data_IF_086454750754
#
_entry.id   IF_086454750754
#
_cell.length_a   1.000
_cell.length_b   1.000
_cell.length_c   1.000
_cell.angle_alpha   90.00
_cell.angle_beta   90.00
_cell.angle_gamma   90.00
#
_symmetry.space_group_name_H-M   'P 1'
#
loop_
_entity.id
_entity.type
_entity.pdbx_description
1 polymer ?
#
# COMPACT_ATOMS: atom_id res chain seq x y z
N UNK A 1 11.25 66.40 -47.34
CA UNK A 1 11.33 67.83 -47.06
C UNK A 1 11.53 67.40 -45.58
N UNK A 2 12.66 67.75 -45.07
CA UNK A 2 12.63 69.21 -44.83
C UNK A 2 12.16 69.53 -43.02
N UNK A 3 12.30 69.79 -41.95
CA UNK A 3 13.43 69.90 -41.00
C UNK A 3 13.34 69.36 -39.34
N UNK A 4 14.79 69.11 -38.77
CA UNK A 4 15.29 69.75 -37.72
C UNK A 4 14.49 71.01 -36.66
N UNK A 5 15.17 70.09 -35.31
CA UNK A 5 15.53 70.54 -34.68
C UNK A 5 15.61 71.88 -33.80
N UNK A 6 15.75 72.41 -32.11
CA UNK A 6 15.12 72.02 -30.87
C UNK A 6 15.29 72.69 -29.90
N UNK A 7 14.67 72.55 -28.40
CA UNK A 7 15.18 73.02 -27.26
C UNK A 7 13.92 73.79 -26.60
N UNK A 8 14.04 73.64 -24.71
CA UNK A 8 14.71 74.11 -24.19
C UNK A 8 14.56 73.72 -22.52
N UNK A 9 15.67 73.48 -21.65
CA UNK A 9 15.62 72.87 -20.39
C UNK A 9 15.33 73.93 -19.45
N UNK A 10 15.22 72.91 -18.22
CA UNK A 10 15.72 73.68 -16.85
C UNK A 10 15.36 72.32 -15.77
N UNK A 11 16.73 72.07 -14.54
CA UNK A 11 17.32 72.17 -13.69
C UNK A 11 17.62 71.34 -12.65
N UNK A 12 18.95 70.57 -12.25
CA UNK A 12 19.66 71.30 -11.19
C UNK A 12 19.65 70.37 -9.88
N UNK A 13 20.15 69.83 -9.74
CA UNK A 13 21.02 69.37 -8.33
C UNK A 13 20.72 68.06 -7.60
N UNK A 14 20.75 67.37 -7.16
CA UNK A 14 22.47 67.29 -5.88
C UNK A 14 22.42 66.76 -4.71
N UNK A 15 23.18 65.89 -4.73
CA UNK A 15 23.66 65.32 -3.55
C UNK A 15 22.45 64.89 -1.97
N UNK A 16 23.04 63.35 -1.95
CA UNK A 16 23.20 62.86 -0.37
C UNK A 16 23.22 63.25 0.77
N UNK A 17 22.08 62.61 1.81
CA UNK A 17 23.12 62.21 2.64
C UNK A 17 22.01 61.90 3.73
N UNK A 18 22.44 60.61 4.82
CA UNK A 18 22.26 60.36 5.77
C UNK A 18 21.12 59.14 6.26
N UNK A 19 21.14 58.49 6.87
CA UNK A 19 20.83 57.19 7.85
C UNK A 19 20.39 57.55 8.93
N UNK A 20 18.95 56.97 9.34
CA UNK A 20 19.01 55.92 10.55
C UNK A 20 17.51 56.15 10.97
N UNK A 21 17.03 54.44 10.90
CA UNK A 21 16.33 54.01 11.95
C UNK A 21 14.63 54.45 11.95
N UNK A 22 14.32 52.75 11.63
CA UNK A 22 13.04 52.59 12.27
C UNK A 22 12.56 51.62 12.14
N UNK A 23 12.45 50.45 13.63
CA UNK A 23 11.80 49.23 13.40
C UNK A 23 10.63 48.81 13.22
N UNK A 24 9.88 48.33 12.48
CA UNK A 24 9.01 47.33 12.59
C UNK A 24 8.78 46.19 11.56
N UNK A 25 8.73 45.32 12.37
CA UNK A 25 8.02 44.51 12.19
C UNK A 25 6.68 44.01 11.38
N UNK A 26 6.81 42.70 11.35
CA UNK A 26 5.45 41.78 10.68
C UNK A 26 5.48 41.52 8.71
N UNK A 27 6.11 41.04 8.39
CA UNK A 27 5.24 40.02 7.74
C UNK A 27 6.51 38.41 7.53
N UNK A 28 6.32 37.73 8.04
CA UNK A 28 6.67 36.06 7.91
C UNK A 28 5.78 35.59 7.84
N UNK A 29 5.10 34.74 5.85
CA UNK A 29 4.67 33.78 5.70
C UNK A 29 4.68 32.58 6.45
N UNK A 30 3.58 32.15 7.07
CA UNK A 30 3.16 30.67 7.71
C UNK A 30 3.73 30.07 6.95
N UNK A 31 5.44 29.66 7.00
CA UNK A 31 5.27 28.11 6.09
C UNK A 31 4.37 26.66 7.27
N UNK A 32 4.14 26.63 5.79
CA UNK A 32 3.53 25.33 6.12
C UNK A 32 4.00 24.30 6.60
N UNK A 33 3.79 23.92 7.94
CA UNK A 33 4.47 23.17 8.46
C UNK A 33 3.87 21.95 8.38
N UNK A 34 4.83 21.14 7.30
CA UNK A 34 4.16 19.79 7.12
C UNK A 34 4.11 18.95 8.07
N UNK A 35 2.90 17.87 8.05
CA UNK A 35 2.92 17.13 9.99
C UNK A 35 4.36 16.48 9.86
N UNK A 36 4.22 16.60 11.60
CA UNK A 36 5.43 15.79 12.20
C UNK A 36 5.12 14.31 11.78
N UNK A 37 5.74 13.56 10.65
CA UNK A 37 4.98 12.20 10.39
C UNK A 37 5.22 11.49 12.24
N UNK A 38 4.36 11.13 12.62
CA UNK A 38 4.20 10.93 14.55
C UNK A 38 5.09 9.31 14.25
N UNK A 39 6.05 9.67 15.06
CA UNK A 39 6.76 8.49 15.39
C UNK A 39 5.94 7.54 15.31
N UNK A 40 5.98 6.52 14.21
CA UNK A 40 5.60 5.07 14.38
C UNK A 40 5.80 4.54 15.77
N UNK A 41 5.18 4.31 16.59
CA UNK A 41 5.28 3.12 17.68
C UNK A 41 5.34 1.86 17.67
N UNK A 42 6.95 0.91 18.06
CA UNK A 42 6.53 -0.28 18.03
C UNK A 42 5.32 -0.57 18.72
N UNK A 43 4.66 -1.63 18.14
CA UNK A 43 3.36 -2.26 19.00
C UNK A 43 3.31 -3.81 18.36
N UNK A 44 2.87 -4.64 19.70
CA UNK A 44 3.18 -6.15 19.62
C UNK A 44 1.63 -6.08 19.40
N UNK A 45 1.35 -7.60 18.48
CA UNK A 45 0.00 -8.55 18.01
C UNK A 45 -0.97 -8.45 19.23
N UNK A 46 -0.10 -8.42 20.89
CA UNK A 46 -1.45 -8.59 21.96
C UNK A 46 -1.94 -7.42 21.90
N UNK A 47 -0.49 -6.20 21.81
CA UNK A 47 -1.65 -4.83 22.15
C UNK A 47 -2.95 -4.40 21.13
N UNK A 48 -2.43 -5.10 19.85
CA UNK A 48 -3.30 -5.04 18.95
C UNK A 48 -4.95 -5.98 19.04
N UNK A 49 -4.76 -6.94 19.46
CA UNK A 49 -5.62 -7.40 19.65
C UNK A 49 -6.90 -7.10 20.95
N UNK A 50 -5.76 -6.45 21.97
CA UNK A 50 -6.91 -5.72 22.74
C UNK A 50 -7.82 -4.71 22.35
N UNK A 51 -7.15 -4.37 21.04
CA UNK A 51 -7.94 -2.81 20.67
C UNK A 51 -9.40 -3.06 20.11
N UNK A 52 -10.55 -1.86 20.56
CA UNK A 52 -11.49 -2.02 20.07
C UNK A 52 -12.14 -1.92 18.86
N UNK A 53 -11.02 -1.62 17.92
CA UNK A 53 -10.46 -1.57 16.54
C UNK A 53 -8.98 -0.86 16.75
N UNK A 54 -8.68 -2.02 15.04
CA UNK A 54 -7.22 -1.51 14.36
C UNK A 54 -7.48 -0.72 13.08
N UNK A 55 -6.36 0.35 13.57
CA UNK A 55 -6.14 1.43 12.61
C UNK A 55 -4.96 1.13 11.47
N UNK A 56 -4.96 1.91 10.69
CA UNK A 56 -3.97 2.10 9.67
C UNK A 56 -2.41 1.85 10.37
N UNK A 57 -2.35 2.78 10.91
CA UNK A 57 -1.39 3.86 11.99
C UNK A 57 -0.64 2.60 13.35
N UNK A 58 -1.64 1.64 13.21
CA UNK A 58 -1.37 0.58 14.21
C UNK A 58 -0.34 -0.50 13.91
N UNK A 59 -0.62 -0.83 12.62
CA UNK A 59 -0.02 -1.98 11.55
C UNK A 59 1.25 -1.10 11.07
N UNK A 60 1.42 -0.42 11.05
CA UNK A 60 2.71 0.26 10.34
C UNK A 60 4.30 0.11 11.60
N UNK A 61 3.96 -0.06 12.99
CA UNK A 61 4.32 -0.28 13.94
C UNK A 61 5.27 -1.74 14.29
N UNK A 62 4.05 -2.50 13.29
CA UNK A 62 4.65 -4.53 13.57
C UNK A 62 6.11 -4.44 12.91
N UNK A 63 6.76 -5.00 13.67
CA UNK A 63 8.48 -5.54 13.93
C UNK A 63 8.30 -6.94 12.91
N UNK A 64 7.55 -8.21 13.13
CA UNK A 64 7.36 -8.63 12.78
C UNK A 64 5.98 -9.33 12.31
N UNK A 65 5.58 -10.39 11.38
CA UNK A 65 4.45 -11.14 11.33
C UNK A 65 3.95 -11.37 12.18
N UNK A 66 2.48 -11.34 12.08
CA UNK A 66 1.20 -11.94 13.40
C UNK A 66 1.00 -12.55 13.38
N UNK A 67 0.99 -13.69 14.20
CA UNK A 67 0.39 -14.91 14.55
C UNK A 67 -0.94 -15.50 14.47
N UNK A 68 -1.56 -14.67 14.53
CA UNK A 68 -3.32 -14.82 14.56
C UNK A 68 -3.47 -13.61 13.75
N UNK A 69 -5.00 -13.60 13.02
CA UNK A 69 -5.64 -12.55 12.60
C UNK A 69 -6.39 -11.44 13.35
N UNK A 70 -5.97 -10.00 12.96
CA UNK A 70 -6.49 -8.84 13.99
C UNK A 70 -7.62 -8.66 13.77
N UNK A 71 -8.87 -9.08 12.72
CA UNK A 71 -10.02 -8.92 12.48
C UNK A 71 -10.75 -10.82 12.10
N UNK A 72 -12.14 -10.20 12.21
CA UNK A 72 -13.00 -11.48 11.99
C UNK A 72 -13.24 -11.62 10.34
N UNK A 73 -13.63 -13.13 10.71
CA UNK A 73 -14.65 -12.41 9.02
C UNK A 73 -15.61 -11.47 8.70
N UNK A 74 -16.83 -11.79 10.30
CA UNK A 74 -17.73 -11.12 10.45
C UNK A 74 -17.41 -9.30 10.22
N UNK A 75 -16.43 -8.84 10.39
CA UNK A 75 -15.83 -7.70 10.25
C UNK A 75 -15.44 -6.91 8.90
N UNK A 76 -15.80 -7.95 7.63
CA UNK A 76 -16.12 -7.55 6.65
C UNK A 76 -17.31 -7.05 5.93
N UNK A 77 -18.11 -6.27 6.71
CA UNK A 77 -19.39 -5.34 6.63
C UNK A 77 -19.42 -5.17 4.97
N UNK A 78 -18.88 -4.49 4.24
CA UNK A 78 -19.19 -4.16 2.67
C UNK A 78 -19.35 -5.78 1.74
N UNK A 79 -18.91 -6.84 2.63
CA UNK A 79 -18.87 -7.87 1.63
C UNK A 79 -17.85 -7.59 0.42
N UNK A 80 -16.68 -7.55 0.30
CA UNK A 80 -15.51 -6.99 -0.11
C UNK A 80 -15.20 -8.41 -0.47
N UNK A 81 -15.01 -9.14 -1.86
CA UNK A 81 -14.81 -10.41 -1.91
C UNK A 81 -13.87 -10.81 -3.22
N UNK A 82 -12.53 -11.05 -3.07
CA UNK A 82 -11.36 -11.16 -4.03
C UNK A 82 -11.68 -12.32 -5.08
N UNK A 83 -12.27 -11.88 -6.12
CA UNK A 83 -12.25 -13.31 -7.06
C UNK A 83 -10.92 -13.32 -8.08
N UNK A 84 -10.33 -12.42 -8.20
CA UNK A 84 -9.21 -12.66 -9.28
C UNK A 84 -7.65 -11.46 -8.95
N UNK A 85 -6.61 -12.86 -8.72
CA UNK A 85 -5.36 -11.96 -8.64
C UNK A 85 -4.28 -12.54 -9.89
N UNK A 86 -3.92 -11.74 -10.50
CA UNK A 86 -2.52 -11.62 -11.30
C UNK A 86 -1.52 -10.83 -11.07
N UNK A 87 -0.18 -11.25 -10.97
CA UNK A 87 0.88 -10.74 -11.04
C UNK A 87 1.58 -10.95 -12.02
N UNK A 88 2.51 -9.96 -12.58
CA UNK A 88 3.24 -9.66 -13.71
C UNK A 88 4.20 -8.84 -13.60
N UNK A 89 5.51 -9.36 -14.28
CA UNK A 89 6.71 -8.38 -14.41
C UNK A 89 6.36 -7.41 -15.48
N UNK A 90 6.96 -6.16 -14.86
CA UNK A 90 6.34 -5.15 -15.81
C UNK A 90 7.40 -4.70 -16.73
N UNK A 91 8.68 -4.92 -16.81
CA UNK A 91 9.74 -5.11 -17.63
C UNK A 91 9.29 -6.19 -19.12
N UNK A 92 9.27 -7.43 -18.61
CA UNK A 92 8.62 -8.11 -19.56
C UNK A 92 7.48 -8.51 -19.80
N UNK A 93 6.37 -8.15 -19.27
CA UNK A 93 5.14 -8.50 -19.36
C UNK A 93 4.79 -9.89 -18.93
N UNK A 94 5.67 -10.56 -18.45
CA UNK A 94 5.79 -12.24 -18.31
C UNK A 94 4.65 -12.04 -17.05
N UNK A 95 3.68 -13.40 -17.00
CA UNK A 95 2.82 -13.29 -15.96
C UNK A 95 3.14 -14.38 -14.94
N UNK A 96 3.56 -14.15 -13.61
CA UNK A 96 4.25 -14.36 -12.71
C UNK A 96 3.58 -15.46 -11.67
N UNK A 97 2.37 -15.05 -11.66
CA UNK A 97 1.22 -15.87 -10.72
C UNK A 97 -0.48 -15.23 -11.42
N UNK A 98 -0.94 -16.82 -11.75
CA UNK A 98 -2.57 -16.10 -11.69
C UNK A 98 -3.54 -17.12 -10.94
N UNK A 99 -4.61 -16.69 -10.00
CA UNK A 99 -5.76 -17.29 -9.83
C UNK A 99 -6.88 -16.69 -9.59
N UNK A 100 -7.75 -17.39 -9.93
CA UNK A 100 -9.11 -17.08 -9.98
C UNK A 100 -10.05 -17.58 -9.23
N UNK A 101 -11.25 -17.38 -8.32
CA UNK A 101 -11.98 -17.58 -7.97
C UNK A 101 -13.18 -18.68 -8.61
N UNK A 102 -13.14 -20.17 -9.38
CA UNK A 102 -14.47 -20.92 -10.24
C UNK A 102 -15.42 -19.69 -9.85
N UNK A 103 -16.40 -19.46 -10.75
CA UNK A 103 -17.31 -18.76 -10.59
C UNK A 103 -18.44 -19.00 -10.11
N UNK A 104 -19.23 -18.73 -9.43
CA UNK A 104 -20.65 -19.07 -9.11
C UNK A 104 -21.50 -20.05 -9.97
N UNK A 105 -21.32 -19.84 -11.30
CA UNK A 105 -22.07 -20.80 -12.30
C UNK A 105 -21.48 -21.93 -12.93
N UNK A 106 -19.90 -22.53 -12.02
CA UNK A 106 -19.31 -23.52 -11.88
C UNK A 106 -19.44 -24.23 -10.70
N UNK A 107 -20.40 -24.03 -9.80
CA UNK A 107 -20.40 -24.81 -8.26
C UNK A 107 -21.95 -25.23 -8.19
N UNK A 108 -22.91 -25.08 -9.53
CA UNK A 108 -24.26 -25.62 -9.59
C UNK A 108 -24.42 -27.19 -9.66
N UNK A 109 -23.33 -27.48 -10.46
CA UNK A 109 -22.94 -29.29 -10.47
C UNK A 109 -22.32 -29.82 -9.20
N UNK A 110 -21.91 -29.28 -8.38
CA UNK A 110 -21.11 -30.23 -7.16
C UNK A 110 -22.16 -30.52 -5.93
N UNK A 111 -23.06 -31.18 -5.97
CA UNK A 111 -23.81 -31.44 -4.66
C UNK A 111 -23.49 -32.43 -4.52
N UNK A 112 -22.28 -32.13 -3.29
CA UNK A 112 -21.74 -32.98 -2.31
C UNK A 112 -20.58 -32.57 -1.16
N UNK A 113 -21.41 -32.66 -0.09
CA UNK A 113 -20.41 -32.50 1.27
C UNK A 113 -20.40 -30.91 1.72
N UNK A 114 -21.44 -30.73 2.89
CA UNK A 114 -21.53 -29.90 3.65
C UNK A 114 -20.65 -30.47 4.74
N UNK A 115 -18.93 -30.51 4.26
CA UNK A 115 -18.12 -30.45 5.64
C UNK A 115 -17.77 -29.30 5.94
N UNK A 116 -17.59 -28.91 7.47
CA UNK A 116 -17.17 -27.60 8.03
C UNK A 116 -16.43 -26.71 7.13
N UNK A 117 -17.45 -25.73 6.83
CA UNK A 117 -16.78 -24.83 5.54
C UNK A 117 -15.43 -23.95 6.78
N UNK A 118 -13.99 -24.58 6.50
CA UNK A 118 -12.91 -23.67 7.61
C UNK A 118 -13.38 -22.55 7.14
N UNK A 119 -13.29 -21.60 8.32
CA UNK A 119 -14.02 -19.97 8.54
C UNK A 119 -12.72 -19.21 8.24
N UNK A 120 -11.40 -19.96 8.22
CA UNK A 120 -10.24 -18.75 7.36
C UNK A 120 -9.81 -19.24 5.86
N UNK A 121 -10.92 -20.16 5.01
CA UNK A 121 -10.80 -20.78 3.98
C UNK A 121 -10.53 -18.95 3.16
N UNK A 122 -9.56 -19.26 2.39
CA UNK A 122 -9.24 -18.50 1.59
C UNK A 122 -8.14 -17.01 2.24
N UNK A 123 -8.06 -17.10 3.55
CA UNK A 123 -7.59 -15.82 4.03
C UNK A 123 -5.95 -15.94 3.99
N UNK A 124 -5.76 -17.40 3.88
CA UNK A 124 -4.08 -17.92 3.32
C UNK A 124 -3.71 -18.42 1.93
N UNK A 125 -3.08 -17.46 1.71
CA UNK A 125 -1.95 -17.86 0.29
C UNK A 125 -0.64 -18.24 0.39
N UNK A 126 0.14 -19.79 -0.55
CA UNK A 126 0.74 -20.13 -0.18
C UNK A 126 1.32 -19.99 -1.91
N UNK A 127 2.66 -19.22 -1.96
CA UNK A 127 2.97 -18.67 -3.11
C UNK A 127 4.61 -19.68 -3.34
N UNK A 128 4.65 -20.04 -4.52
CA UNK A 128 5.52 -20.66 -4.98
C UNK A 128 6.12 -20.16 -6.50
N UNK A 129 7.70 -19.04 -6.12
CA UNK A 129 8.04 -18.48 -7.09
C UNK A 129 9.47 -19.11 -7.19
N UNK A 130 10.51 -18.72 -8.31
CA UNK A 130 11.45 -19.05 -8.70
C UNK A 130 12.19 -18.08 -8.31
N UNK A 131 13.48 -18.04 -8.05
CA UNK A 131 14.71 -17.61 -7.02
C UNK A 131 15.07 -16.16 -8.38
N UNK A 132 14.79 -15.72 -9.71
CA UNK A 132 14.31 -15.14 -10.24
C UNK A 132 13.40 -13.69 -9.99
N UNK A 133 12.26 -14.10 -9.33
CA UNK A 133 11.19 -13.21 -8.85
C UNK A 133 12.43 -12.48 -7.89
N UNK A 134 13.16 -12.54 -6.97
CA UNK A 134 13.66 -11.92 -5.84
C UNK A 134 14.83 -11.08 -6.24
N UNK A 135 14.89 -10.59 -8.07
CA UNK A 135 15.33 -10.15 -8.98
C UNK A 135 14.45 -9.10 -9.83
N UNK A 136 13.30 -8.96 -9.89
CA UNK A 136 12.70 -8.44 -10.05
C UNK A 136 12.45 -6.77 -9.62
N UNK A 137 12.64 -5.64 -10.17
CA UNK A 137 12.26 -4.63 -9.81
C UNK A 137 11.04 -3.96 -9.71
N UNK A 138 10.34 -4.47 -10.28
CA UNK A 138 8.83 -3.89 -10.33
C UNK A 138 8.09 -5.04 -11.07
N UNK A 139 6.91 -4.97 -10.31
CA UNK A 139 6.02 -6.08 -10.60
C UNK A 139 4.30 -5.21 -10.52
N UNK A 140 3.63 -5.68 -11.87
CA UNK A 140 2.14 -4.73 -11.62
C UNK A 140 1.27 -6.23 -10.76
N UNK A 141 0.45 -6.25 -9.63
CA UNK A 141 -0.62 -7.48 -9.18
C UNK A 141 -2.44 -6.22 -9.48
N UNK A 142 -2.75 -7.13 -10.75
CA UNK A 142 -4.01 -6.82 -11.06
C UNK A 142 -5.16 -8.04 -10.02
N UNK A 143 -6.19 -7.09 -9.60
CA UNK A 143 -6.72 -7.53 -8.56
C UNK A 143 -8.11 -7.40 -9.12
N UNK A 144 -8.88 -8.45 -9.01
CA UNK A 144 -10.77 -7.74 -9.00
C UNK A 144 -11.13 -8.40 -8.38
N UNK A 145 -11.99 -7.80 -7.50
CA UNK A 145 -13.00 -7.85 -6.47
C UNK A 145 -14.40 -7.65 -6.45
N UNK A 146 -15.52 -7.88 -5.96
CA UNK A 146 -16.73 -7.32 -5.88
C UNK A 146 -16.82 -6.68 -4.47
N UNK A 147 -17.95 -5.94 -4.72
CA UNK A 147 -18.30 -5.11 -3.35
C UNK A 147 -20.13 -5.39 -3.24
N UNK A 148 -20.64 -5.64 -1.77
CA UNK A 148 -21.87 -5.47 -1.13
C UNK A 148 -22.34 -4.28 -1.77
N UNK A 149 -23.51 -4.42 -1.74
CA UNK A 149 -24.47 -2.75 -1.41
C UNK A 149 -24.15 -1.55 -0.51
N UNK A 150 -23.10 -2.03 0.41
CA UNK A 150 -22.87 -0.46 0.87
C UNK A 150 -21.80 0.41 0.44
N UNK A 151 -21.58 1.73 -0.21
CA UNK A 151 -20.53 2.09 -0.76
C UNK A 151 -19.26 2.39 -0.07
N UNK A 152 -18.08 1.56 -0.73
CA UNK A 152 -16.62 1.60 0.43
C UNK A 152 -16.02 2.94 0.16
N UNK A 153 -15.68 3.49 1.03
CA UNK A 153 -15.00 5.35 0.93
C UNK A 153 -13.74 4.80 1.37
N UNK A 154 -12.37 5.15 0.56
CA UNK A 154 -11.18 5.39 1.55
C UNK A 154 -11.00 3.89 1.68
N UNK A 155 -10.89 2.85 0.77
CA UNK A 155 -10.18 1.53 0.67
C UNK A 155 -8.81 1.60 0.54
N UNK A 156 -8.41 0.89 1.12
CA UNK A 156 -6.87 0.84 1.58
C UNK A 156 -6.22 -0.14 2.30
N UNK A 157 -5.25 -0.66 1.67
CA UNK A 157 -4.29 -2.28 2.19
C UNK A 157 -3.00 -1.41 2.41
N UNK A 158 -2.58 -1.79 3.47
CA UNK A 158 -1.36 -2.12 3.76
C UNK A 158 -0.77 -3.79 3.64
N UNK A 159 0.11 -4.00 3.20
CA UNK A 159 0.64 -5.31 3.06
C UNK A 159 2.25 -5.30 3.21
N UNK A 160 2.43 -5.90 4.68
CA UNK A 160 4.18 -6.15 5.34
C UNK A 160 4.45 -7.13 4.87
N UNK A 161 5.76 -7.22 4.03
CA UNK A 161 6.68 -8.62 3.67
C UNK A 161 7.95 -8.51 4.88
N UNK A 162 8.54 -9.86 5.55
CA UNK A 162 9.01 -10.07 6.77
C UNK A 162 9.81 -11.72 5.84
N UNK A 163 11.43 -11.47 6.37
CA UNK A 163 11.69 -12.59 6.02
C UNK A 163 12.45 -13.01 7.97
N UNK A 164 11.55 -14.18 8.07
CA UNK A 164 11.88 -14.06 10.02
C UNK A 164 11.35 -12.91 10.59
N UNK A 165 12.01 -12.71 11.46
CA UNK A 165 11.84 -11.26 12.21
C UNK A 165 12.53 -9.90 11.46
N UNK A 166 12.62 -9.82 10.11
CA UNK A 166 12.76 -8.72 9.73
C UNK A 166 12.33 -8.00 8.11
N UNK A 167 11.37 -7.17 8.58
CA UNK A 167 10.61 -6.15 7.58
C UNK A 167 11.68 -6.14 6.33
N UNK A 168 11.14 -6.43 5.67
CA UNK A 168 11.80 -6.21 3.86
C UNK A 168 11.34 -4.99 3.31
N UNK A 169 9.77 -4.96 3.07
CA UNK A 169 9.05 -3.71 2.85
C UNK A 169 7.62 -3.87 3.10
N UNK A 170 7.70 -2.82 3.01
CA UNK A 170 6.11 -2.17 3.60
C UNK A 170 5.42 -1.67 1.98
N UNK A 171 4.35 -2.14 1.68
CA UNK A 171 3.54 -1.74 0.57
C UNK A 171 2.02 -0.71 1.71
N UNK A 172 1.59 0.48 0.59
CA UNK A 172 0.55 1.16 1.29
C UNK A 172 -0.44 1.65 0.12
N UNK A 173 -1.44 1.20 -0.17
CA UNK A 173 -1.81 0.90 -1.42
C UNK A 173 -3.83 1.78 -1.16
N UNK A 174 -3.94 2.48 -2.07
CA UNK A 174 -5.35 3.50 -2.00
C UNK A 174 -6.13 2.76 -2.82
N UNK A 175 -6.78 1.98 -2.69
CA UNK A 175 -7.77 1.38 -3.71
C UNK A 175 -9.10 2.53 -4.25
N UNK A 176 -9.12 3.84 -3.01
CA UNK A 176 -10.09 4.99 -3.32
C UNK A 176 -11.67 4.45 -3.19
N UNK A 177 -12.61 5.19 -3.81
CA UNK A 177 -14.02 4.83 -3.94
C UNK A 177 -14.25 3.38 -4.80
N UNK A 178 -15.11 2.85 -4.28
CA UNK A 178 -15.80 1.37 -4.97
C UNK A 178 -17.10 1.55 -5.23
N UNK A 179 -17.65 0.88 -6.51
CA UNK A 179 -18.66 1.50 -6.45
C UNK A 179 -19.79 0.31 -5.89
N UNK A 180 -20.55 0.43 -5.40
CA UNK A 180 -21.45 -0.40 -4.97
C UNK A 180 -22.28 -1.60 -5.47
N UNK A 181 -21.92 -2.66 -4.98
CA UNK A 181 -23.15 -3.85 -6.50
C UNK A 181 -22.24 -4.06 -7.27
N UNK A 182 -21.27 -4.09 -7.15
CA UNK A 182 -20.39 -4.15 -8.75
C UNK A 182 -19.16 -4.63 -8.58
N UNK A 183 -18.51 -5.07 -9.52
CA UNK A 183 -16.98 -5.74 -9.81
C UNK A 183 -16.22 -4.55 -10.05
N UNK A 184 -14.94 -4.49 -9.44
CA UNK A 184 -14.10 -3.66 -9.30
C UNK A 184 -12.73 -3.79 -10.00
N UNK A 185 -11.96 -3.36 -10.22
CA UNK A 185 -10.97 -4.02 -10.85
C UNK A 185 -9.47 -2.88 -10.77
N UNK A 186 -7.89 -3.34 -9.85
CA UNK A 186 -7.47 -2.29 -9.61
C UNK A 186 -6.08 -2.93 -10.01
N UNK A 187 -4.97 -2.04 -10.33
CA UNK A 187 -3.83 -2.70 -10.63
C UNK A 187 -2.79 -1.58 -9.49
N UNK A 188 -1.91 -2.38 -8.66
CA UNK A 188 -1.06 -1.99 -7.66
C UNK A 188 0.42 -2.24 -8.40
N UNK A 189 0.88 -1.20 -8.12
CA UNK A 189 2.64 -1.36 -8.94
C UNK A 189 3.47 -1.09 -7.32
N UNK A 190 4.18 -2.79 -7.56
CA UNK A 190 4.73 -3.09 -6.21
C UNK A 190 6.46 -2.74 -7.12
N UNK A 191 6.91 -1.62 -6.40
CA UNK A 191 8.72 -1.28 -6.56
C UNK A 191 9.65 -2.49 -5.52
N UNK A 192 10.00 -3.66 -6.18
CA UNK A 192 10.93 -4.64 -4.62
C UNK A 192 12.17 -3.41 -4.23
N UNK A 193 12.08 -3.85 -2.92
CA UNK A 193 13.59 -3.61 -2.39
C UNK A 193 14.40 -4.05 -3.18
N UNK A 194 15.91 -3.65 -3.51
CA UNK A 194 16.82 -4.01 -3.45
C UNK A 194 17.53 -5.20 -2.36
N UNK A 195 17.34 -6.26 -2.71
CA UNK A 195 18.06 -7.13 -1.83
C UNK A 195 19.55 -8.01 -2.00
N UNK A 196 20.68 -8.10 -0.97
CA UNK A 196 21.48 -8.55 -0.73
C UNK A 196 21.60 -10.15 -1.55
N UNK A 197 22.69 -10.37 -2.17
CA UNK A 197 22.94 -11.61 -2.81
C UNK A 197 22.78 -12.74 -1.73
N UNK A 198 23.22 -12.71 -0.65
CA UNK A 198 23.18 -13.19 0.51
C UNK A 198 21.63 -13.70 1.00
N UNK A 199 20.98 -11.98 1.19
CA UNK A 199 19.56 -12.78 1.28
C UNK A 199 19.04 -13.09 0.25
N UNK A 200 19.25 -12.66 -0.81
CA UNK A 200 18.05 -13.73 -1.59
C UNK A 200 18.60 -15.32 -1.72
N UNK A 201 20.30 -15.54 -1.25
CA UNK A 201 20.43 -16.88 -1.16
C UNK A 201 19.64 -17.43 0.34
N UNK A 202 19.60 -16.95 1.22
CA UNK A 202 18.86 -17.09 3.14
C UNK A 202 17.30 -17.54 2.37
N UNK A 203 16.57 -16.51 1.90
CA UNK A 203 15.28 -16.50 0.92
C UNK A 203 14.52 -17.74 0.38
N UNK A 204 15.62 -18.11 -0.79
CA UNK A 204 15.52 -19.76 -1.35
C UNK A 204 16.28 -20.76 -0.67
N UNK A 205 17.03 -20.53 -0.03
CA UNK A 205 17.00 -22.09 1.04
C UNK A 205 16.08 -22.38 2.22
N UNK A 206 15.37 -21.42 2.39
CA UNK A 206 14.72 -21.45 3.75
C UNK A 206 13.05 -20.93 3.12
N UNK A 207 12.53 -22.09 2.71
CA UNK A 207 10.68 -21.85 1.94
C UNK A 207 10.20 -21.37 2.91
N UNK A 208 9.11 -20.32 2.87
CA UNK A 208 7.75 -19.91 3.69
C UNK A 208 8.55 -19.68 5.19
N UNK A 209 9.81 -19.19 5.12
CA UNK A 209 10.18 -18.06 6.37
C UNK A 209 10.02 -16.60 5.99
N UNK A 210 9.67 -16.59 4.79
CA UNK A 210 9.31 -15.11 3.98
C UNK A 210 7.68 -15.00 3.97
N UNK A 211 7.25 -14.82 5.25
CA UNK A 211 5.87 -14.18 4.84
C UNK A 211 5.41 -13.12 5.36
N UNK A 212 3.89 -12.67 4.86
CA UNK A 212 3.06 -11.45 4.95
C UNK A 212 1.68 -10.93 5.38
N UNK A 213 1.11 -10.08 5.85
CA UNK A 213 0.07 -10.00 6.51
C UNK A 213 0.02 -8.55 5.62
N UNK A 214 -1.55 -8.70 4.80
CA UNK A 214 -2.20 -7.69 4.20
C UNK A 214 -3.59 -7.40 5.11
N UNK A 215 -2.99 -6.24 5.61
CA UNK A 215 -4.58 -5.35 6.12
C UNK A 215 -5.31 -4.39 5.40
N UNK A 216 -6.68 -4.69 5.40
CA UNK A 216 -7.53 -4.09 4.40
C UNK A 216 -8.49 -3.13 5.32
N UNK A 217 -8.30 -2.00 5.21
CA UNK A 217 -9.24 -1.08 6.19
C UNK A 217 -10.38 -0.11 4.98
N UNK A 218 -11.49 -0.02 5.55
CA UNK A 218 -12.51 1.04 5.14
C UNK A 218 -12.65 2.23 5.96
N UNK A 219 -12.45 3.29 6.15
CA UNK A 219 -12.76 4.43 6.72
C UNK A 219 -11.83 4.75 7.95
N UNK A 220 -10.53 3.89 7.79
CA UNK A 220 -9.03 3.24 8.95
C UNK A 220 -9.92 2.38 10.05
N UNK A 221 -10.36 1.59 9.46
CA UNK A 221 -11.39 0.54 10.49
C UNK A 221 -10.83 -0.98 9.67
N UNK A 222 -10.31 -1.85 10.57
CA UNK A 222 -9.51 -3.03 9.80
C UNK A 222 -10.98 -3.70 9.67
N UNK A 223 -11.25 -4.04 7.99
CA UNK A 223 -12.52 -5.13 7.72
C UNK A 223 -11.96 -6.80 7.30
N UNK A 224 -10.37 -6.73 6.87
CA UNK A 224 -10.24 -7.87 6.50
C UNK A 224 -8.57 -7.95 6.71
N UNK A 225 -7.62 -9.28 6.74
CA UNK A 225 -6.72 -9.14 7.43
C UNK A 225 -6.25 -10.58 6.56
N UNK A 226 -5.27 -10.96 5.32
CA UNK A 226 -5.11 -11.93 4.56
C UNK A 226 -3.84 -12.09 5.40
N UNK A 227 -2.97 -13.41 5.29
CA UNK A 227 -2.02 -13.63 5.13
C UNK A 227 -0.90 -14.72 4.08
N UNK A 228 0.15 -14.56 3.58
CA UNK A 228 0.63 -15.54 2.82
C UNK A 228 1.93 -15.84 3.40
N UNK A 229 2.85 -17.15 2.59
CA UNK A 229 3.76 -17.21 2.67
C UNK A 229 4.27 -17.50 1.19
N UNK A 230 5.63 -17.66 1.34
CA UNK A 230 6.44 -17.38 0.13
C UNK A 230 7.81 -18.68 -0.08
N UNK A 231 7.79 -19.07 -1.21
CA UNK A 231 8.40 -20.16 -1.22
C UNK A 231 9.98 -19.78 -2.91
N UNK A 232 10.74 -19.49 -2.89
CA UNK A 232 11.80 -18.73 -4.28
C UNK A 232 12.63 -19.94 -4.67
N UNK A 233 12.52 -20.95 -4.13
CA UNK A 233 13.25 -22.58 -4.77
C UNK A 233 13.06 -23.35 -6.05
N UNK A 234 11.73 -22.59 -6.74
CA UNK A 234 10.94 -22.74 -7.99
C UNK A 234 10.12 -24.39 -7.58
N UNK A 235 9.94 -24.76 -6.78
CA UNK A 235 9.36 -25.96 -6.07
C UNK A 235 9.98 -27.25 -6.22
N UNK A 236 11.35 -27.13 -6.15
CA UNK A 236 12.27 -27.77 -5.54
C UNK A 236 12.08 -28.51 -4.10
#
# INVERSE_FOLDING_TARGET
MSGSKPRVASGAGGALSRLRGRRGSGDASPAVVAPLRAAVLPRTEAELLALDAVRPEHVLGLSRVTENYLCRPEDNFYNIDFTKFKIRDLETGTVLFEIAKPSALEQEDDDGDAGEVDTSAGRFVRYQFTPAFLRLRTVGATVEFTVGDKPVSNFRMIERHYFRDRLLKNFDFDFGFCIPSSRNTCEHIYEFPQLSEDLIRLMVENPYETRSDSFYFVDNKLIMHNKADYAYNGGQ
#
